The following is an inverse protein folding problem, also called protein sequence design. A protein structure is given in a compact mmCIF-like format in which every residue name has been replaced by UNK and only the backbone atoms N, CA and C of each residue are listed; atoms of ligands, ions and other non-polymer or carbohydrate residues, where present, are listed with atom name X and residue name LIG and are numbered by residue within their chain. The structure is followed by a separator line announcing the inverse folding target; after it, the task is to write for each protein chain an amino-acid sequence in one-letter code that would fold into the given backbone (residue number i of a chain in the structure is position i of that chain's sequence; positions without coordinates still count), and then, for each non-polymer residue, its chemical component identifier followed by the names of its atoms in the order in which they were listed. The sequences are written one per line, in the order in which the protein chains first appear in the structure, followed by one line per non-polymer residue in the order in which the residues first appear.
data_IF_751606543273
#
_entry.id   IF_751606543273
#
_cell.length_a   1.000
_cell.length_b   1.000
_cell.length_c   1.000
_cell.angle_alpha   90.00
_cell.angle_beta   90.00
_cell.angle_gamma   90.00
#
_symmetry.space_group_name_H-M   'P 1'
#
loop_
_entity.id
_entity.type
_entity.pdbx_description
1 polymer ?
#
# COMPACT_ATOMS: atom_id res chain seq x y z
N UNK A 1 17.01 -3.85 -6.68
CA UNK A 1 16.24 -4.18 -8.32
C UNK A 1 15.90 -2.83 -9.14
N UNK A 2 15.91 -2.92 -9.85
CA UNK A 2 15.77 -1.72 -11.19
C UNK A 2 14.17 -1.91 -11.62
N UNK A 3 13.60 -0.71 -11.42
CA UNK A 3 11.98 -0.74 -11.63
C UNK A 3 12.09 -0.21 -13.21
N UNK A 4 10.95 -0.85 -14.21
CA UNK A 4 10.84 -0.27 -15.59
C UNK A 4 10.29 1.69 -15.02
N UNK A 5 10.00 2.16 -14.32
CA UNK A 5 10.10 3.70 -13.98
C UNK A 5 11.66 3.82 -13.98
N UNK A 6 13.27 3.10 -13.98
CA UNK A 6 14.38 3.96 -14.00
C UNK A 6 14.69 3.59 -12.63
N UNK A 7 13.75 3.89 -11.25
CA UNK A 7 13.79 4.04 -9.72
C UNK A 7 15.09 2.59 -9.41
N UNK A 8 15.28 2.39 -7.95
CA UNK A 8 15.41 1.76 -7.71
C UNK A 8 15.11 1.01 -6.34
N UNK A 9 14.63 -0.41 -6.59
CA UNK A 9 13.81 -0.96 -5.35
C UNK A 9 15.00 -1.31 -4.35
N UNK A 10 14.90 -0.61 -3.42
CA UNK A 10 15.50 -1.64 -2.23
C UNK A 10 14.86 -2.17 -1.14
N UNK A 11 15.22 -3.45 -1.00
CA UNK A 11 14.47 -4.26 0.65
C UNK A 11 15.59 -4.16 1.46
N UNK A 12 15.12 -3.71 3.06
CA UNK A 12 16.22 -3.53 4.37
C UNK A 12 15.22 -4.46 5.21
N UNK A 13 16.39 -4.99 5.99
CA UNK A 13 16.00 -5.87 6.96
C UNK A 13 15.34 -5.26 8.06
N UNK A 14 15.59 -4.05 8.23
CA UNK A 14 14.34 -3.46 9.55
C UNK A 14 13.95 -2.13 9.40
N UNK A 15 13.29 -1.73 10.75
CA UNK A 15 12.35 -0.82 10.50
C UNK A 15 13.94 0.99 10.83
N UNK A 16 14.60 0.36 11.78
CA UNK A 16 16.09 1.16 11.77
C UNK A 16 16.34 1.52 10.62
N UNK A 17 16.93 0.99 9.96
CA UNK A 17 17.83 1.08 8.85
C UNK A 17 16.39 1.58 8.19
N UNK A 18 15.31 1.18 7.53
CA UNK A 18 14.56 1.73 6.39
C UNK A 18 14.56 3.31 6.81
N UNK A 19 14.21 3.56 8.33
CA UNK A 19 14.47 5.15 8.74
C UNK A 19 15.79 6.08 8.35
N UNK A 20 16.69 5.39 8.53
CA UNK A 20 18.13 5.73 8.14
C UNK A 20 18.07 5.85 6.84
N UNK A 21 17.66 5.00 5.82
CA UNK A 21 17.71 5.09 4.50
C UNK A 21 16.68 6.41 3.84
N UNK A 22 15.65 6.56 4.33
CA UNK A 22 14.71 7.31 4.31
C UNK A 22 15.23 8.81 4.31
N UNK A 23 15.93 8.90 5.18
CA UNK A 23 16.91 10.33 5.69
C UNK A 23 18.20 10.35 4.53
N UNK A 24 18.17 9.65 3.67
CA UNK A 24 19.20 9.81 2.49
C UNK A 24 19.36 10.88 1.77
N UNK A 25 19.61 11.94 1.76
CA UNK A 25 19.83 12.75 0.77
C UNK A 25 20.36 13.16 -0.67
N UNK A 26 21.43 12.27 -0.67
CA UNK A 26 22.36 11.81 -1.81
C UNK A 26 23.06 10.46 -1.65
N UNK A 27 23.72 9.89 -2.52
CA UNK A 27 24.40 8.76 -2.63
C UNK A 27 25.41 9.10 -3.50
N UNK A 28 26.75 9.18 -2.69
CA UNK A 28 27.31 10.02 -3.45
C UNK A 28 27.99 11.50 -3.53
N UNK A 29 27.82 12.13 -4.39
CA UNK A 29 27.77 13.23 -5.11
C UNK A 29 26.05 13.28 -5.64
N UNK A 30 25.70 12.31 -6.16
CA UNK A 30 24.84 12.62 -6.97
C UNK A 30 22.73 12.43 -5.34
N UNK A 31 22.33 13.59 -5.81
CA UNK A 31 21.05 13.68 -4.88
C UNK A 31 19.86 12.43 -5.32
N UNK A 32 19.20 12.21 -4.66
CA UNK A 32 18.30 10.94 -4.76
C UNK A 32 17.14 10.90 -3.73
N UNK A 33 15.99 11.17 -4.16
CA UNK A 33 14.57 11.12 -3.25
C UNK A 33 14.74 9.72 -3.11
N UNK A 34 14.75 9.44 -1.47
CA UNK A 34 14.10 7.76 -1.33
C UNK A 34 12.76 8.00 -0.61
N UNK A 35 12.07 6.97 -0.77
CA UNK A 35 10.73 7.08 0.16
C UNK A 35 10.06 5.89 -0.06
N UNK A 36 9.38 5.10 0.69
CA UNK A 36 8.83 4.05 1.02
C UNK A 36 8.10 3.47 0.03
N UNK A 37 8.04 2.40 -0.61
CA UNK A 37 7.28 1.69 -1.88
C UNK A 37 5.72 1.86 -1.77
N UNK A 38 5.31 2.67 -2.36
CA UNK A 38 3.47 2.86 -2.44
C UNK A 38 2.45 1.85 -1.82
N UNK A 39 2.90 0.43 -2.91
CA UNK A 39 2.13 -0.64 -3.03
C UNK A 39 2.93 -2.10 -2.55
N UNK A 40 3.95 -1.90 -2.45
CA UNK A 40 4.51 -3.46 -2.08
C UNK A 40 4.68 -3.66 -0.94
N UNK A 41 4.53 -2.21 -0.04
CA UNK A 41 4.94 -1.57 1.61
C UNK A 41 3.12 -2.72 2.21
N UNK A 42 2.35 -3.44 1.69
CA UNK A 42 1.01 -3.59 1.90
C UNK A 42 0.39 -4.89 0.81
N UNK A 43 -0.39 -5.61 2.16
CA UNK A 43 -1.12 -6.50 1.46
C UNK A 43 -2.29 -6.26 0.93
N UNK A 44 -2.68 -7.16 0.05
CA UNK A 44 -4.49 -7.57 -0.30
C UNK A 44 -5.10 -8.08 0.37
N UNK A 45 -6.44 -8.63 0.67
CA UNK A 45 -7.32 -9.37 1.01
C UNK A 45 -8.63 -9.03 0.34
N UNK A 46 -9.56 -10.35 -0.24
CA UNK A 46 -10.84 -9.81 -0.57
C UNK A 46 -11.64 -10.86 0.15
N UNK A 47 -13.30 -10.11 0.73
CA UNK A 47 -13.91 -10.61 1.78
C UNK A 47 -15.13 -10.89 0.84
N UNK A 48 -15.85 -11.75 1.20
CA UNK A 48 -17.43 -11.92 0.16
C UNK A 48 -18.83 -12.16 1.26
N UNK A 49 -19.06 -10.97 1.69
CA UNK A 49 -19.96 -11.05 2.80
C UNK A 49 -21.65 -10.03 2.45
N UNK A 50 -22.39 -10.46 1.97
CA UNK A 50 -23.82 -10.36 1.94
C UNK A 50 -24.18 -9.07 3.03
N UNK A 51 -24.43 -9.58 3.94
CA UNK A 51 -24.75 -8.65 5.34
C UNK A 51 -24.37 -7.73 5.29
N UNK A 52 -22.65 -6.95 4.77
CA UNK A 52 -22.30 -5.94 4.51
C UNK A 52 -22.61 -5.04 3.48
N UNK A 53 -23.30 -5.67 2.65
CA UNK A 53 -24.19 -5.26 1.01
C UNK A 53 -24.26 -3.60 1.90
N UNK A 54 -24.92 -2.97 2.48
CA UNK A 54 -25.67 -2.27 2.73
C UNK A 54 -24.78 -1.14 3.78
N UNK A 55 -23.72 -1.96 4.70
CA UNK A 55 -23.25 -0.89 5.35
C UNK A 55 -21.83 -0.45 5.13
N UNK A 56 -21.91 0.90 5.36
CA UNK A 56 -21.09 2.34 4.93
C UNK A 56 -19.27 1.67 4.88
N UNK A 57 -18.58 1.87 3.75
CA UNK A 57 -17.56 1.22 3.86
C UNK A 57 -16.50 2.03 5.05
N UNK A 58 -16.66 3.06 5.66
CA UNK A 58 -16.14 3.42 6.26
C UNK A 58 -16.28 2.89 8.69
N UNK A 59 -17.72 2.63 8.41
CA UNK A 59 -17.88 1.82 9.49
C UNK A 59 -17.27 0.50 9.60
N UNK A 60 -17.14 -0.43 8.31
CA UNK A 60 -16.70 -0.99 8.03
C UNK A 60 -15.04 -1.28 8.35
N UNK A 61 -14.68 -0.22 7.71
CA UNK A 61 -12.75 0.17 8.05
C UNK A 61 -12.84 0.28 9.80
N UNK A 62 -13.33 1.24 10.59
CA UNK A 62 -13.35 1.20 11.72
C UNK A 62 -13.07 -0.03 12.46
N UNK A 63 -14.41 -0.86 12.21
CA UNK A 63 -14.57 -2.03 13.00
C UNK A 63 -13.10 -3.24 12.60
N UNK A 64 -12.87 -3.09 11.21
CA UNK A 64 -11.73 -3.80 11.15
C UNK A 64 -10.21 -3.56 11.27
N UNK A 65 -10.35 -2.47 11.79
CA UNK A 65 -8.92 -1.77 12.22
C UNK A 65 -8.36 -2.51 13.37
N UNK A 66 -9.15 -3.13 14.04
CA UNK A 66 -8.81 -4.05 15.53
C UNK A 66 -8.07 -5.19 14.84
N UNK A 67 -8.27 -5.50 13.60
CA UNK A 67 -8.00 -6.77 13.00
C UNK A 67 -6.69 -6.83 12.06
N UNK A 68 -6.16 -5.26 11.76
CA UNK A 68 -4.73 -4.70 10.97
C UNK A 68 -4.79 -3.98 9.46
N UNK A 69 -6.81 -4.49 9.01
CA UNK A 69 -7.13 -3.23 7.99
C UNK A 69 -6.32 -1.75 8.46
N UNK A 70 -5.93 -1.01 6.82
CA UNK A 70 -5.73 0.50 7.30
C UNK A 70 -6.80 0.92 5.87
N UNK A 71 -7.36 0.03 5.22
CA UNK A 71 -8.38 0.72 4.15
C UNK A 71 -9.27 -0.73 3.73
N UNK A 72 -10.70 -0.17 3.30
CA UNK A 72 -11.22 -1.12 3.18
C UNK A 72 -11.84 -0.36 1.62
N UNK A 73 -12.39 -1.44 0.66
CA UNK A 73 -12.91 -0.79 -0.50
C UNK A 73 -14.25 -1.69 -1.07
N UNK A 74 -15.01 -1.24 -1.28
CA UNK A 74 -15.99 -2.11 -2.28
C UNK A 74 -16.39 -1.89 -3.49
N UNK A 75 -16.12 -3.22 -3.59
CA UNK A 75 -16.13 -3.72 -5.36
C UNK A 75 -17.72 -3.61 -5.98
N UNK A 76 -17.74 -2.34 -6.79
CA UNK A 76 -19.04 -2.01 -7.37
C UNK A 76 -18.79 -2.81 -8.71
N UNK A 77 -20.12 -2.86 -9.51
CA UNK A 77 -20.30 -3.37 -10.96
C UNK A 77 -20.95 -1.95 -11.79
N UNK A 78 -20.99 -2.26 -13.23
CA UNK A 78 -21.25 -1.37 -13.74
C UNK A 78 -22.81 -2.47 -14.17
N UNK A 79 -24.01 -1.91 -14.04
CA UNK A 79 -25.00 -2.50 -15.18
C UNK A 79 -25.91 -1.78 -15.66
N UNK A 80 -26.40 -1.22 -16.74
CA UNK A 80 -27.72 -0.18 -17.23
C UNK A 80 -27.00 0.89 -17.00
N UNK A 81 -25.61 1.45 -16.89
CA UNK A 81 -25.21 2.83 -16.61
C UNK A 81 -24.82 3.43 -15.25
N UNK A 82 -25.70 2.42 -14.15
CA UNK A 82 -25.99 2.41 -12.65
C UNK A 82 -24.02 1.91 -12.44
N UNK A 83 -24.00 2.36 -10.99
CA UNK A 83 -22.41 1.61 -10.42
C UNK A 83 -23.49 0.81 -8.98
N UNK A 84 -23.37 -0.13 -9.18
CA UNK A 84 -24.35 -1.12 -8.19
C UNK A 84 -23.32 -2.03 -7.23
N UNK A 85 -23.31 -2.05 -5.93
CA UNK A 85 -22.57 -2.44 -5.13
C UNK A 85 -22.70 -3.64 -5.19
N UNK A 86 -21.23 -4.28 -4.73
CA UNK A 86 -21.67 -5.92 -4.71
C UNK A 86 -21.18 -6.40 -3.28
N UNK A 87 -21.46 -7.96 -2.57
CA UNK A 87 -21.04 -8.04 -1.53
C UNK A 87 -19.43 -8.37 -1.48
N UNK A 88 -18.69 -8.04 -1.99
CA UNK A 88 -17.22 -8.20 -2.04
C UNK A 88 -16.54 -7.17 -1.76
N UNK A 89 -15.40 -7.18 -0.83
CA UNK A 89 -14.76 -6.22 -0.49
C UNK A 89 -13.40 -6.23 -0.31
N UNK A 90 -12.42 -5.08 -1.09
CA UNK A 90 -11.30 -5.59 -0.90
C UNK A 90 -10.76 -4.84 0.25
N UNK A 91 -9.72 -5.56 1.13
CA UNK A 91 -8.93 -5.01 2.12
C UNK A 91 -7.81 -4.79 2.32
N UNK A 92 -7.43 -4.00 2.87
CA UNK A 92 -5.42 -3.42 2.32
C UNK A 92 -5.12 -3.49 4.20
N UNK A 93 -4.01 -4.43 3.88
CA UNK A 93 -3.32 -4.68 5.21
C UNK A 93 -2.13 -4.26 4.86
N UNK A 94 -1.54 -2.52 6.02
CA UNK A 94 -0.11 -2.64 5.89
C UNK A 94 0.30 -3.70 6.14
N UNK A 95 1.85 -3.78 5.22
CA UNK A 95 2.84 -4.55 6.25
C UNK A 95 3.32 -4.09 7.28
N UNK A 96 2.63 -4.10 8.00
CA UNK A 96 3.22 -3.90 9.53
C UNK A 96 4.31 -5.26 9.89
N UNK A 97 5.47 -4.58 9.80
CA UNK A 97 6.82 -5.55 10.72
C UNK A 97 6.69 -6.85 9.96
N UNK A 98 6.76 -7.19 8.80
CA UNK A 98 7.92 -8.18 8.00
C UNK A 98 8.99 -7.39 8.04
N UNK A 99 10.59 -8.74 8.15
CA UNK A 99 11.58 -8.79 8.62
C UNK A 99 12.51 -8.16 7.22
N UNK A 100 11.07 -7.45 6.09
CA UNK A 100 11.73 -6.72 5.30
C UNK A 100 11.01 -4.98 4.87
N UNK A 101 11.65 -4.28 4.41
CA UNK A 101 10.97 -2.89 3.60
C UNK A 101 11.21 -2.70 2.45
N UNK A 102 10.30 -2.20 1.76
CA UNK A 102 11.05 -1.58 0.28
C UNK A 102 10.76 0.02 0.18
N UNK A 103 11.79 0.33 0.11
CA UNK A 103 12.10 1.44 -0.26
C UNK A 103 12.58 1.64 -1.58
N UNK A 104 12.07 2.98 -2.48
CA UNK A 104 11.93 3.61 -3.81
C UNK A 104 12.91 4.67 -3.60
N UNK A 105 13.96 4.68 -4.87
CA UNK A 105 14.81 5.41 -4.72
C UNK A 105 15.05 5.82 -6.22
N UNK A 106 14.85 7.33 -6.14
CA UNK A 106 14.20 7.73 -7.78
C UNK A 106 14.96 8.97 -8.06
N UNK A 107 15.51 8.76 -9.60
CA UNK A 107 16.81 8.96 -10.00
C UNK A 107 16.19 10.05 -10.42
N UNK A 108 16.24 11.57 -10.54
CA UNK A 108 16.62 12.68 -11.00
C UNK A 108 17.24 13.01 -11.97
N UNK A 109 17.77 12.15 -13.07
CA UNK A 109 18.27 12.56 -14.41
C UNK A 109 17.52 14.33 -14.86
N UNK A 110 17.90 15.20 -15.21
CA UNK A 110 17.15 16.14 -15.82
C UNK A 110 17.34 15.43 -17.33
#
# INVERSE_FOLDING_TARGET
MKLRSGDLLVEVGSFKQAKEIVNLKSLSTIPIPVSPHPTLNSSKGVISCVELLNVPVEEITEKLQSQGVSHVRRITIRTDGQLLNTKHLILRYPTGLKSSFLMKLSKHFL
#
